data_IF_530699203352
#
_entry.id   IF_530699203352
#
_cell.length_a   1.000
_cell.length_b   1.000
_cell.length_c   1.000
_cell.angle_alpha   90.00
_cell.angle_beta   90.00
_cell.angle_gamma   90.00
#
_symmetry.space_group_name_H-M   'P 1'
#
loop_
_entity.id
_entity.type
_entity.pdbx_description
1 polymer ?
#
# COMPACT_ATOMS: atom_id res chain seq x y z
N UNK A 1 7.93 -3.89 -1.54
CA UNK A 1 7.27 -4.50 -0.62
C UNK A 1 7.06 -3.62 0.85
N UNK A 2 6.08 -3.33 1.42
CA UNK A 2 5.81 -2.64 2.06
C UNK A 2 4.57 -3.21 2.83
N UNK A 3 4.39 -3.41 4.36
CA UNK A 3 3.55 -3.41 5.42
C UNK A 3 2.99 -2.27 6.21
N UNK A 4 3.68 -1.65 6.76
CA UNK A 4 3.15 -0.95 7.82
C UNK A 4 2.97 0.91 7.09
N UNK A 5 2.84 1.69 7.98
CA UNK A 5 2.55 2.80 7.84
C UNK A 5 3.90 3.67 7.63
N UNK A 6 4.59 3.16 8.69
CA UNK A 6 5.98 3.79 8.84
C UNK A 6 7.07 3.54 7.31
N UNK A 7 6.70 1.91 7.09
CA UNK A 7 7.11 2.00 5.46
C UNK A 7 7.04 2.77 4.16
N UNK A 8 5.54 2.72 4.41
CA UNK A 8 5.20 3.67 3.25
C UNK A 8 5.51 4.93 3.55
N UNK A 9 5.48 5.98 4.49
CA UNK A 9 6.06 7.21 4.60
C UNK A 9 8.15 7.04 4.49
N UNK A 10 8.67 5.63 4.88
CA UNK A 10 9.82 5.77 4.58
C UNK A 10 9.66 5.79 2.57
N UNK A 11 9.41 5.26 1.94
CA UNK A 11 9.07 5.02 0.83
C UNK A 11 8.90 6.36 -0.10
N UNK A 12 7.48 7.00 0.39
CA UNK A 12 7.03 8.31 0.06
C UNK A 12 8.09 9.33 -0.13
N UNK A 13 9.23 9.64 1.09
CA UNK A 13 10.05 10.03 1.15
C UNK A 13 10.92 10.16 0.67
N UNK A 14 11.68 8.68 0.28
CA UNK A 14 12.64 8.71 -0.54
C UNK A 14 12.37 8.84 -1.95
N UNK A 15 11.12 8.35 -2.31
CA UNK A 15 10.23 9.00 -4.05
C UNK A 15 10.58 10.27 -4.16
N UNK A 16 9.89 11.38 -3.30
CA UNK A 16 10.39 12.84 -3.10
C UNK A 16 12.16 13.36 -3.46
N UNK A 17 13.21 12.83 -2.40
CA UNK A 17 14.01 12.88 -2.16
C UNK A 17 14.87 12.69 -3.70
N UNK A 18 14.77 11.50 -4.33
CA UNK A 18 15.54 11.40 -5.42
C UNK A 18 14.10 11.30 -6.88
N UNK A 19 13.23 11.21 -6.34
CA UNK A 19 12.29 12.46 -7.64
C UNK A 19 11.98 10.68 -8.51
N UNK A 20 11.64 9.83 -7.87
CA UNK A 20 11.48 8.73 -8.64
C UNK A 20 10.21 8.31 -8.32
N UNK A 21 9.29 7.69 -9.49
CA UNK A 21 7.93 7.37 -9.43
C UNK A 21 7.61 5.79 -8.38
N UNK A 22 6.85 5.99 -7.88
CA UNK A 22 6.45 4.32 -7.11
C UNK A 22 5.02 4.10 -8.35
N UNK A 23 5.47 3.02 -8.85
CA UNK A 23 4.04 2.56 -9.54
C UNK A 23 3.11 1.51 -8.88
N UNK A 24 3.56 0.76 -8.04
CA UNK A 24 2.72 -0.02 -7.00
C UNK A 24 3.25 0.00 -5.60
N UNK A 25 2.65 0.02 -4.42
CA UNK A 25 2.98 -0.60 -3.03
C UNK A 25 2.43 -2.69 -3.19
N UNK A 26 3.21 -3.16 -2.69
CA UNK A 26 3.07 -4.50 -2.70
C UNK A 26 2.45 -4.77 -1.45
N UNK A 27 1.69 -5.88 -0.67
CA UNK A 27 1.63 -5.96 0.52
C UNK A 27 0.72 -5.18 1.15
N UNK A 28 1.07 -4.25 1.49
CA UNK A 28 0.94 -2.89 1.60
C UNK A 28 -0.44 -2.77 3.15
N UNK A 29 -0.40 -3.98 3.82
CA UNK A 29 -1.57 -3.73 4.56
C UNK A 29 -2.46 -2.65 5.27
N UNK A 30 -1.70 -1.62 5.74
CA UNK A 30 -1.65 -0.72 6.74
C UNK A 30 -2.21 0.67 5.40
N UNK A 31 -1.82 0.39 4.23
CA UNK A 31 -2.66 1.34 3.17
C UNK A 31 -3.78 2.29 3.83
N UNK A 32 -4.90 1.38 3.88
CA UNK A 32 -6.09 2.52 4.19
C UNK A 32 -6.10 2.97 5.96
N UNK A 33 -5.55 3.15 6.27
CA UNK A 33 -5.31 3.84 7.59
C UNK A 33 -4.38 5.23 7.00
N UNK A 34 -3.76 5.18 6.05
CA UNK A 34 -2.76 6.68 5.43
C UNK A 34 -3.19 7.09 4.37
N UNK A 35 -4.60 7.17 3.44
CA UNK A 35 -4.55 6.94 2.04
C UNK A 35 -4.32 8.76 1.68
N UNK A 36 -3.69 9.13 2.59
CA UNK A 36 -3.50 10.94 2.13
C UNK A 36 -1.59 10.81 2.16
N UNK A 37 -1.14 9.89 2.87
CA UNK A 37 -0.12 9.69 2.55
C UNK A 37 0.51 9.44 1.46
N UNK A 38 -0.16 8.45 0.85
CA UNK A 38 -0.47 7.74 -0.71
C UNK A 38 0.02 9.09 -1.65
N UNK A 39 -1.20 9.43 -1.45
CA UNK A 39 -1.33 10.92 -2.45
C UNK A 39 0.34 12.16 -2.37
N UNK A 40 0.97 11.41 -1.56
CA UNK A 40 1.60 12.99 -1.51
C UNK A 40 3.65 12.04 -2.12
N UNK A 41 3.10 10.68 -3.06
CA UNK A 41 4.09 10.28 -3.52
C UNK A 41 4.25 10.90 -4.75
N UNK A 42 6.10 10.92 -4.97
CA UNK A 42 6.49 11.50 -6.33
C UNK A 42 5.86 10.91 -7.77
N UNK A 43 5.36 11.88 -9.00
CA UNK A 43 5.23 11.16 -10.11
C UNK A 43 3.75 10.68 -10.06
N UNK A 44 2.83 10.76 -8.56
CA UNK A 44 1.20 10.76 -8.85
C UNK A 44 1.37 9.28 -7.67
N UNK A 45 -0.09 9.07 -7.69
CA UNK A 45 -0.78 8.23 -6.20
C UNK A 45 -0.30 6.71 -7.19
N UNK A 46 0.57 6.16 -6.00
CA UNK A 46 0.70 4.62 -6.80
C UNK A 46 -0.64 3.82 -6.71
N UNK A 47 -0.58 2.59 -7.67
CA UNK A 47 -1.63 1.52 -7.32
C UNK A 47 -1.16 0.75 -6.01
N UNK A 48 -2.19 -0.01 -5.30
CA UNK A 48 -2.04 -0.77 -3.99
C UNK A 48 -2.27 -1.96 -4.29
N UNK A 49 -1.36 -3.51 -4.05
CA UNK A 49 -1.44 -4.27 -4.38
C UNK A 49 -1.89 -5.00 -3.14
N UNK A 50 -3.05 -5.37 -3.02
CA UNK A 50 -3.63 -6.45 -1.96
C UNK A 50 -3.99 -7.39 -2.07
N UNK A 51 -3.93 -8.29 -1.05
CA UNK A 51 -4.50 -9.70 -0.70
C UNK A 51 -5.85 -9.41 -0.83
N UNK A 52 -6.87 -10.81 -1.03
CA UNK A 52 -7.89 -10.86 -0.29
C UNK A 52 -8.38 -10.69 0.61
N UNK A 53 -7.23 -11.92 1.62
CA UNK A 53 -7.52 -12.04 3.08
C UNK A 53 -6.30 -12.62 3.53
N UNK A 54 -4.83 -12.87 2.78
CA UNK A 54 -3.55 -13.14 3.18
C UNK A 54 -2.80 -12.40 3.95
N UNK A 55 -3.14 -11.78 4.76
CA UNK A 55 -2.47 -10.77 5.84
C UNK A 55 -2.48 -11.08 7.22
N UNK A 56 -2.71 -11.77 7.77
CA UNK A 56 -2.49 -12.31 9.55
C UNK A 56 -1.16 -13.41 9.40
N UNK A 57 -0.68 -13.50 8.74
CA UNK A 57 1.02 -14.67 9.03
C UNK A 57 1.99 -14.26 9.45
N UNK A 58 2.01 -12.55 9.72
CA UNK A 58 3.20 -12.01 10.37
C UNK A 58 3.12 -10.66 11.02
N UNK A 59 3.70 -10.06 11.60
CA UNK A 59 3.70 -9.18 12.75
C UNK A 59 3.35 -7.70 12.27
N UNK A 60 4.13 -7.99 11.03
CA UNK A 60 3.88 -6.68 9.96
C UNK A 60 2.79 -6.18 9.21
N UNK A 61 2.34 -7.97 9.03
CA UNK A 61 1.00 -7.73 8.15
C UNK A 61 -0.49 -8.19 9.11
N UNK A 62 -0.03 -7.63 10.66
CA UNK A 62 -1.56 -8.49 11.09
C UNK A 62 -2.37 -7.12 11.20
N UNK A 63 -2.42 -6.06 10.78
CA UNK A 63 -3.60 -5.40 10.36
C UNK A 63 -4.31 -4.85 9.26
N UNK A 64 -3.92 -5.71 8.15
CA UNK A 64 -4.57 -6.37 6.83
C UNK A 64 -5.95 -6.28 7.14
N UNK A 65 -6.71 -5.96 6.11
CA UNK A 65 -7.97 -5.77 6.42
C UNK A 65 -8.90 -6.53 5.10
N UNK A 66 -9.45 -6.90 4.69
CA UNK A 66 -10.65 -7.32 3.84
C UNK A 66 -11.24 -5.85 3.09
N UNK A 67 -11.70 -5.49 3.83
CA UNK A 67 -12.40 -4.05 3.90
C UNK A 67 -11.36 -3.02 3.04
N UNK A 68 -9.92 -3.07 3.39
CA UNK A 68 -9.04 -1.83 2.88
C UNK A 68 -9.21 -1.69 1.36
N UNK A 69 -9.36 -2.58 -0.04
CA UNK A 69 -9.55 -2.35 -0.56
C UNK A 69 -10.87 -0.86 -1.17
N UNK A 70 -12.26 -1.25 -0.41
CA UNK A 70 -13.08 -0.51 -0.42
C UNK A 70 -13.01 1.03 0.31
N UNK A 71 -11.98 0.60 0.80
CA UNK A 71 -12.05 2.30 1.50
C UNK A 71 -10.81 3.03 0.85
N UNK A 72 -9.52 2.22 0.14
CA UNK A 72 -8.83 2.61 -0.78
C UNK A 72 -9.59 3.16 -1.82
N UNK A 73 -10.67 2.88 -2.71
CA UNK A 73 -10.97 3.29 -4.19
C UNK A 73 -12.40 4.26 -3.56
N UNK A 74 -12.67 3.97 -2.56
CA UNK A 74 -13.25 5.43 -2.14
C UNK A 74 -12.79 6.75 -1.77
N UNK A 75 -11.43 6.73 -1.67
CA UNK A 75 -10.32 7.57 -1.60
C UNK A 75 -9.86 7.94 -2.90
N UNK A 76 -10.28 7.19 -4.24
CA UNK A 76 -9.25 7.44 -5.55
C UNK A 76 -8.26 6.80 -5.48
N UNK A 77 -7.60 6.21 -4.76
CA UNK A 77 -6.69 5.39 -4.90
C UNK A 77 -6.89 4.20 -6.02
N UNK A 78 -5.90 3.98 -6.79
CA UNK A 78 -6.00 2.51 -7.68
C UNK A 78 -5.80 1.01 -6.55
N UNK A 79 -7.20 -0.14 -6.95
CA UNK A 79 -6.72 -1.32 -5.90
C UNK A 79 -6.16 -2.26 -7.21
N UNK A 80 -5.01 -2.93 -6.87
CA UNK A 80 -4.94 -4.24 -7.85
C UNK A 80 -4.96 -5.23 -6.72
N UNK A 81 -5.97 -6.36 -7.38
CA UNK A 81 -5.91 -7.52 -6.07
C UNK A 81 -5.01 -8.81 -6.58
N UNK A 82 -4.09 -9.21 -5.38
CA UNK A 82 -2.75 -10.47 -6.05
C UNK A 82 -2.75 -11.44 -4.94
N UNK A 83 -2.51 -12.56 -5.90
CA UNK A 83 -2.19 -14.07 -5.12
C UNK A 83 -0.96 -14.00 -4.46
N UNK A 84 -0.20 -13.36 -5.20
CA UNK A 84 1.48 -13.54 -4.60
C UNK A 84 2.09 -14.63 -4.72
N UNK A 85 1.43 -15.40 -5.73
CA UNK A 85 2.27 -17.20 -5.90
C UNK A 85 3.59 -17.17 -5.81
N UNK A 86 4.64 -18.17 -5.21
CA UNK A 86 3.98 -19.13 -5.08
C UNK A 86 3.28 -18.97 -3.48
N UNK A 87 3.15 -17.86 -2.76
CA UNK A 87 3.21 -17.66 -1.16
C UNK A 87 2.16 -18.23 -0.77
#
# INVERSE_FOLDING_TARGET
HCYEAVDLDAIVRLSNEFKFPVASFHHAGETYLVPDLLKKTWGGVPSIALFASNFKKKREAYRGSEFAPRILASKGIPVVMKSDHPV
#
